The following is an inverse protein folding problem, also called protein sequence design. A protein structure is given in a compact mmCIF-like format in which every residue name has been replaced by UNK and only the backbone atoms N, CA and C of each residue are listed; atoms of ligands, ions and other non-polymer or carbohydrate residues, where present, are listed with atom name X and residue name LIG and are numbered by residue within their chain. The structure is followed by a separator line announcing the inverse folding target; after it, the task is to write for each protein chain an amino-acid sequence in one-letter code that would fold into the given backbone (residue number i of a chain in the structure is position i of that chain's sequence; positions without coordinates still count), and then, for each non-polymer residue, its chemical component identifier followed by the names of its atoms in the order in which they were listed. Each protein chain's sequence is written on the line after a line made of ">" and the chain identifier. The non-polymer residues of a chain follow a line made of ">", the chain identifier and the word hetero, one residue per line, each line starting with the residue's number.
data_IF_154632572987
#
_entry.id   IF_154632572987
#
_cell.length_a   1.000
_cell.length_b   1.000
_cell.length_c   1.000
_cell.angle_alpha   90.00
_cell.angle_beta   90.00
_cell.angle_gamma   90.00
#
_symmetry.space_group_name_H-M   'P 1'
#
loop_
_entity.id
_entity.type
_entity.pdbx_description
1 polymer ?
#
# COMPACT_ATOMS: atom_id res chain seq x y z
N UNK A 1 13.80 60.66 39.21
CA UNK A 1 12.72 60.07 38.00
C UNK A 1 13.42 59.07 37.14
N UNK A 2 13.28 57.65 38.22
CA UNK A 2 14.17 57.11 36.87
C UNK A 2 13.44 55.75 36.47
N UNK A 3 13.07 56.03 34.98
CA UNK A 3 11.90 54.84 33.98
C UNK A 3 13.03 54.27 33.66
N UNK A 4 12.71 52.57 34.24
CA UNK A 4 12.84 51.43 33.89
C UNK A 4 11.98 51.13 33.03
N UNK A 5 13.05 50.72 31.45
CA UNK A 5 12.55 50.25 30.38
C UNK A 5 12.89 48.57 30.84
N UNK A 6 11.68 47.80 30.53
CA UNK A 6 11.06 46.64 30.92
C UNK A 6 11.07 45.72 29.65
N UNK A 7 12.49 45.37 28.85
CA UNK A 7 12.26 44.72 27.50
C UNK A 7 11.65 43.33 27.59
N UNK A 8 10.19 43.42 26.93
CA UNK A 8 9.69 41.78 26.88
C UNK A 8 10.07 41.22 25.56
N UNK A 9 11.17 40.06 26.11
CA UNK A 9 11.91 39.09 25.40
C UNK A 9 10.56 38.37 25.02
N UNK A 10 9.67 38.60 23.58
CA UNK A 10 9.13 37.14 23.10
C UNK A 10 9.60 36.59 22.58
N UNK A 11 9.84 34.94 23.00
CA UNK A 11 10.69 33.78 22.61
C UNK A 11 9.51 33.16 21.62
N UNK A 12 9.77 33.27 20.60
CA UNK A 12 9.12 32.60 19.58
C UNK A 12 9.69 31.10 19.56
N UNK A 13 8.64 30.42 20.23
CA UNK A 13 8.88 28.45 19.75
C UNK A 13 8.39 28.27 18.92
N UNK A 14 9.44 27.98 17.69
CA UNK A 14 9.18 27.71 16.48
C UNK A 14 8.72 25.96 16.48
N UNK A 15 7.66 25.20 16.90
CA UNK A 15 7.63 24.24 16.81
C UNK A 15 7.83 23.23 15.49
N UNK A 16 9.28 22.71 15.64
CA UNK A 16 9.39 22.03 14.17
C UNK A 16 8.56 20.58 14.50
N UNK A 17 7.55 20.44 13.82
CA UNK A 17 7.16 19.46 13.56
C UNK A 17 8.05 18.31 12.68
N UNK A 18 8.90 17.84 13.01
CA UNK A 18 9.29 16.76 12.93
C UNK A 18 8.16 15.47 11.90
N UNK A 19 8.00 15.69 10.57
CA UNK A 19 7.22 14.69 9.85
C UNK A 19 7.88 13.35 10.34
N UNK A 20 7.18 12.45 11.16
CA UNK A 20 7.35 11.17 11.24
C UNK A 20 7.87 10.57 9.88
N UNK A 21 8.47 10.00 9.70
CA UNK A 21 8.69 9.05 8.15
C UNK A 21 7.25 7.71 8.35
N UNK A 22 6.27 8.12 7.53
CA UNK A 22 5.19 7.05 7.12
C UNK A 22 5.78 6.13 6.90
N UNK A 23 5.46 4.75 8.16
CA UNK A 23 5.74 3.22 8.17
C UNK A 23 5.30 2.69 6.62
N UNK A 24 6.55 2.43 6.36
CA UNK A 24 6.47 1.34 4.80
C UNK A 24 6.00 0.13 5.26
N UNK A 25 5.05 -0.36 4.29
CA UNK A 25 4.34 -1.82 4.73
C UNK A 25 4.18 -2.39 3.20
N UNK A 26 4.74 -3.74 2.93
CA UNK A 26 4.78 -3.95 1.70
C UNK A 26 4.05 -5.72 2.12
N UNK A 27 2.87 -5.29 1.69
CA UNK A 27 1.98 -6.79 1.57
C UNK A 27 2.11 -7.83 -0.08
N UNK A 28 2.50 -8.49 0.05
CA UNK A 28 3.39 -9.78 -0.70
C UNK A 28 1.80 -10.84 -0.75
N UNK A 29 1.49 -11.45 -1.34
CA UNK A 29 -0.11 -11.64 -1.56
C UNK A 29 0.17 -13.11 -2.97
N UNK A 30 0.01 -14.23 -2.52
CA UNK A 30 0.23 -14.70 -3.69
C UNK A 30 -0.84 -16.31 -3.40
N UNK A 31 -1.43 -16.08 -2.28
CA UNK A 31 -2.67 -17.14 -2.47
C UNK A 31 -4.05 -17.13 -3.24
N UNK A 32 -4.34 -18.58 -3.35
CA UNK A 32 -5.40 -18.44 -4.36
C UNK A 32 -6.68 -18.57 -3.24
N UNK A 33 -6.27 -18.64 -1.80
CA UNK A 33 -7.79 -18.14 -1.10
C UNK A 33 -8.36 -17.03 -1.17
N UNK A 34 -9.57 -16.47 -1.79
CA UNK A 34 -9.97 -15.29 -1.86
C UNK A 34 -10.22 -15.02 -0.57
N UNK A 35 -10.57 -15.54 0.69
CA UNK A 35 -10.74 -15.58 1.80
C UNK A 35 -9.02 -14.90 2.31
N UNK A 36 -8.10 -15.34 1.78
CA UNK A 36 -6.83 -14.77 2.43
C UNK A 36 -6.57 -13.46 1.71
N UNK A 37 -6.82 -13.56 0.43
CA UNK A 37 -6.84 -12.17 -0.64
C UNK A 37 -7.70 -11.35 0.00
N UNK A 38 -8.74 -11.62 0.60
CA UNK A 38 -9.77 -10.51 1.52
C UNK A 38 -9.13 -9.86 2.49
N UNK A 39 -8.50 -10.92 3.25
CA UNK A 39 -7.68 -10.34 4.21
C UNK A 39 -6.82 -9.25 4.48
N UNK A 40 -5.57 -9.80 3.38
CA UNK A 40 -4.45 -9.00 2.99
C UNK A 40 -5.29 -7.75 2.81
N UNK A 41 -6.12 -7.57 1.91
CA UNK A 41 -7.02 -6.42 1.32
C UNK A 41 -7.11 -5.31 2.36
N UNK A 42 -7.85 -5.77 3.49
CA UNK A 42 -9.14 -5.82 4.57
C UNK A 42 -7.40 -5.20 5.31
N UNK A 43 -6.74 -6.12 5.65
CA UNK A 43 -5.05 -5.24 6.11
C UNK A 43 -4.51 -4.08 5.97
N UNK A 44 -4.14 -4.33 4.38
CA UNK A 44 -3.91 -2.94 4.09
C UNK A 44 -4.25 -1.73 4.12
N UNK A 45 -6.04 -1.98 3.59
CA UNK A 45 -6.41 -0.82 3.83
C UNK A 45 -6.26 -0.26 5.70
N UNK A 46 -6.54 -0.96 6.47
CA UNK A 46 -6.46 -0.56 7.65
C UNK A 46 -5.18 0.13 8.23
N UNK A 47 -3.83 -0.45 7.44
CA UNK A 47 -2.66 -0.12 7.82
C UNK A 47 -2.43 1.65 7.28
N UNK A 48 -3.28 1.91 5.78
CA UNK A 48 -3.85 3.08 5.68
C UNK A 48 -4.33 4.12 6.64
N UNK A 49 -4.92 3.62 6.88
CA UNK A 49 -5.63 4.25 7.73
C UNK A 49 -5.28 4.63 9.13
N UNK A 50 -3.94 3.99 9.49
CA UNK A 50 -3.33 4.27 10.41
C UNK A 50 -1.97 5.33 9.81
N UNK A 51 -2.35 5.61 9.25
CA UNK A 51 -0.93 6.71 8.20
C UNK A 51 0.09 5.53 7.53
N UNK A 52 0.12 4.38 7.64
CA UNK A 52 1.17 3.58 6.78
C UNK A 52 1.04 3.83 5.33
N UNK A 53 2.07 3.81 4.44
CA UNK A 53 2.31 3.46 3.26
C UNK A 53 2.35 2.66 3.11
N UNK A 54 1.33 1.83 2.15
CA UNK A 54 1.64 0.57 1.66
C UNK A 54 1.24 0.00 -0.08
N UNK A 55 2.36 -0.89 0.54
CA UNK A 55 2.64 -1.39 -1.34
C UNK A 55 2.38 -2.89 -1.36
N UNK A 56 1.48 -2.91 -2.19
CA UNK A 56 0.55 -4.19 -2.88
C UNK A 56 1.70 -5.84 -3.62
N UNK A 57 2.26 -6.26 -3.67
CA UNK A 57 2.81 -7.07 -4.41
C UNK A 57 1.72 -8.52 -4.71
N UNK A 58 1.52 -8.54 -5.44
CA UNK A 58 0.26 -9.60 -6.21
C UNK A 58 1.56 -10.69 -7.39
N UNK A 59 1.44 -11.82 -6.91
CA UNK A 59 1.94 -12.72 -7.47
C UNK A 59 0.95 -14.56 -7.53
N UNK A 60 1.32 -15.10 -8.49
CA UNK A 60 0.77 -16.60 -8.48
C UNK A 60 -0.53 -15.92 -8.87
N UNK A 61 -1.75 -17.00 -8.13
CA UNK A 61 -2.81 -16.79 -8.82
C UNK A 61 -3.64 -15.33 -7.64
N UNK A 62 -2.99 -14.91 -6.81
CA UNK A 62 -3.64 -13.50 -6.49
C UNK A 62 -3.19 -12.59 -7.35
N UNK A 63 -2.51 -12.95 -8.44
CA UNK A 63 -2.42 -11.93 -9.49
C UNK A 63 -3.49 -11.26 -10.52
N UNK A 64 -4.50 -12.03 -10.31
CA UNK A 64 -5.66 -11.98 -10.84
C UNK A 64 -6.82 -11.06 -10.42
N UNK A 65 -6.66 -10.57 -9.31
CA UNK A 65 -7.13 -9.60 -8.57
C UNK A 65 -6.64 -8.33 -9.48
N UNK A 66 -5.56 -7.84 -10.09
CA UNK A 66 -4.87 -7.00 -10.33
C UNK A 66 -5.47 -6.45 -12.37
N UNK A 67 -6.31 -8.40 -12.81
CA UNK A 67 -6.88 -8.10 -13.78
C UNK A 67 -8.06 -7.10 -14.16
N UNK A 68 -8.24 -6.78 -15.92
CA UNK A 68 -9.62 -5.59 -15.31
C UNK A 68 -10.63 -6.81 -15.89
N UNK A 69 -11.59 -6.50 -14.91
CA UNK A 69 -12.68 -7.01 -14.94
C UNK A 69 -12.71 -8.49 -14.36
N UNK A 70 -11.43 -8.55 -13.51
CA UNK A 70 -11.92 -9.59 -12.26
C UNK A 70 -12.73 -9.39 -11.40
N UNK A 71 -13.73 -10.85 -11.94
CA UNK A 71 -14.85 -10.90 -10.94
C UNK A 71 -14.33 -11.94 -9.86
N UNK A 72 -14.68 -12.09 -8.20
CA UNK A 72 -14.22 -12.82 -7.38
C UNK A 72 -15.64 -12.92 -6.86
N UNK A 73 -14.90 -14.00 -5.79
CA UNK A 73 -16.32 -14.27 -5.20
C UNK A 73 -16.49 -13.34 -3.79
N UNK A 74 -18.14 -13.13 -3.90
CA UNK A 74 -18.32 -11.90 -2.35
C UNK A 74 -17.72 -12.14 -1.21
N UNK A 75 -17.42 -11.70 -0.28
CA UNK A 75 -17.16 -12.14 1.01
C UNK A 75 -17.57 -11.24 1.76
N UNK A 76 -18.77 -11.79 2.83
CA UNK A 76 -19.30 -11.46 3.76
C UNK A 76 -18.30 -10.67 4.95
N UNK A 77 -18.85 -9.29 5.80
CA UNK A 77 -20.66 -9.50 5.60
C UNK A 77 -20.75 -8.21 4.73
N UNK A 78 -19.92 -7.30 3.96
CA UNK A 78 -20.27 -6.72 2.96
C UNK A 78 -20.51 -7.25 1.80
N UNK A 79 -20.14 -7.98 0.98
CA UNK A 79 -20.65 -8.52 -0.19
C UNK A 79 -19.72 -8.11 -1.22
N UNK A 80 -18.14 -7.85 -0.60
CA UNK A 80 -16.99 -7.41 -1.14
C UNK A 80 -16.24 -8.39 -2.07
N UNK A 81 -15.71 -8.25 -3.39
CA UNK A 81 -14.32 -9.16 -3.42
C UNK A 81 -13.20 -8.28 -3.19
N UNK A 82 -12.34 -9.69 -3.15
CA UNK A 82 -10.63 -8.73 -3.07
C UNK A 82 -10.73 -7.94 -3.75
N UNK A 83 -10.74 -8.21 -5.50
CA UNK A 83 -10.28 -6.76 -6.63
C UNK A 83 -11.62 -5.60 -5.88
N UNK A 84 -12.42 -5.82 -5.49
CA UNK A 84 -12.72 -4.02 -4.76
C UNK A 84 -12.39 -3.54 -3.72
N UNK A 85 -12.35 -4.97 -2.99
CA UNK A 85 -10.98 -3.91 -1.78
C UNK A 85 -9.57 -3.57 -2.17
N UNK A 86 -8.86 -4.15 -3.08
CA UNK A 86 -7.76 -3.85 -3.69
C UNK A 86 -8.19 -2.13 -4.67
N UNK A 87 -9.11 -1.99 -5.47
CA UNK A 87 -9.57 -0.84 -5.61
C UNK A 87 -9.38 0.33 -4.83
N UNK A 88 -10.01 -0.34 -3.73
CA UNK A 88 -10.32 0.64 -2.63
C UNK A 88 -8.96 1.22 -1.68
N UNK A 89 -8.07 0.36 -1.43
CA UNK A 89 -6.69 0.37 -1.06
C UNK A 89 -5.97 1.66 -2.06
N UNK A 90 -5.99 1.16 -3.42
CA UNK A 90 -5.24 2.25 -4.11
C UNK A 90 -5.67 3.76 -4.27
N UNK A 91 -7.37 4.09 -4.45
CA UNK A 91 -8.10 4.91 -4.00
C UNK A 91 -7.90 5.66 -2.89
N UNK A 92 -7.15 4.87 -1.93
CA UNK A 92 -6.02 6.13 -0.35
C UNK A 92 -5.09 5.88 -0.54
N UNK A 93 -4.41 5.35 -1.60
CA UNK A 93 -2.85 5.88 -1.87
C UNK A 93 -1.92 4.57 -1.75
N UNK A 94 -2.32 3.62 -1.32
CA UNK A 94 -1.31 2.08 -2.02
C UNK A 94 -1.20 1.96 -3.35
N UNK A 95 0.12 1.73 -3.28
CA UNK A 95 0.88 0.99 -4.35
C UNK A 95 0.19 -0.25 -4.52
N UNK A 96 -0.20 -1.07 -6.12
CA UNK A 96 -0.20 -1.96 -6.14
C UNK A 96 0.65 -2.69 -7.63
N UNK A 97 0.79 -3.72 -7.78
CA UNK A 97 1.92 -4.43 -9.15
C UNK A 97 1.77 -5.63 -8.83
N UNK A 98 1.89 -6.30 -9.68
CA UNK A 98 2.07 -7.38 -10.26
C UNK A 98 3.41 -7.63 -10.24
N UNK A 99 3.78 -9.10 -9.96
CA UNK A 99 5.05 -9.32 -9.55
C UNK A 99 5.52 -9.98 -11.00
N UNK A 100 7.07 -9.90 -11.26
CA UNK A 100 7.82 -9.72 -12.74
C UNK A 100 7.79 -10.92 -13.69
N UNK A 101 6.99 -12.15 -12.81
CA UNK A 101 6.89 -13.16 -13.58
C UNK A 101 5.09 -13.76 -14.00
N UNK A 102 4.50 -12.79 -13.06
CA UNK A 102 3.13 -12.96 -13.41
C UNK A 102 2.90 -12.85 -15.22
N UNK A 103 2.96 -11.88 -15.55
CA UNK A 103 2.22 -11.80 -16.99
C UNK A 103 3.12 -12.63 -17.89
N UNK A 104 4.44 -12.80 -17.99
CA UNK A 104 4.74 -14.21 -19.10
C UNK A 104 4.56 -15.01 -18.59
N UNK A 105 4.02 -15.66 -17.49
CA UNK A 105 3.61 -17.34 -17.00
C UNK A 105 2.00 -17.42 -17.71
N UNK A 106 1.65 -16.35 -17.22
CA UNK A 106 -0.09 -16.10 -17.60
C UNK A 106 -0.46 -15.96 -18.95
N UNK A 107 0.04 -15.24 -19.57
CA UNK A 107 -0.13 -15.21 -20.73
C UNK A 107 -0.95 -13.51 -20.78
N UNK A 108 -1.12 -13.05 -20.17
CA UNK A 108 -1.66 -11.73 -19.86
C UNK A 108 -0.76 -10.99 -20.42
N UNK A 109 -1.00 -9.26 -20.68
CA UNK A 109 -0.49 -8.13 -21.03
C UNK A 109 -0.15 -7.07 -20.02
N UNK A 110 0.82 -6.08 -19.87
CA UNK A 110 0.62 -4.90 -19.61
C UNK A 110 -0.74 -4.29 -19.63
N UNK A 111 -1.58 -4.06 -20.58
CA UNK A 111 -2.93 -3.73 -20.78
C UNK A 111 -4.06 -3.99 -20.33
N UNK A 112 -3.77 -5.79 -20.00
CA UNK A 112 -4.99 -6.34 -19.15
C UNK A 112 -5.11 -6.33 -17.59
N UNK A 113 -4.07 -5.29 -16.96
CA UNK A 113 -4.15 -4.70 -15.87
C UNK A 113 -5.03 -3.51 -15.40
N UNK A 114 -5.39 -3.04 -14.30
CA UNK A 114 -6.21 -2.14 -13.93
C UNK A 114 -5.21 -1.18 -13.95
N UNK A 115 -5.98 -0.33 -14.30
CA UNK A 115 -5.30 1.15 -13.98
C UNK A 115 -4.44 1.68 -13.23
N UNK A 116 -3.37 2.14 -13.37
CA UNK A 116 -2.07 2.52 -11.81
C UNK A 116 -1.71 1.10 -11.50
N UNK A 117 -1.59 -0.20 -11.66
CA UNK A 117 -0.99 -1.34 -11.72
C UNK A 117 -0.33 -1.80 -12.73
N UNK A 118 1.19 -1.85 -12.57
CA UNK A 118 1.99 -2.77 -13.13
C UNK A 118 2.69 -4.04 -12.94
N UNK A 119 3.52 -4.69 -13.59
CA UNK A 119 4.71 -5.12 -13.63
C UNK A 119 5.75 -4.23 -12.36
N UNK A 120 5.86 -5.50 -11.54
CA UNK A 120 6.97 -5.24 -10.54
C UNK A 120 8.43 -4.70 -11.35
N UNK A 121 9.75 -3.79 -10.70
CA UNK A 121 10.59 -4.53 -11.44
C UNK A 121 11.63 -5.49 -10.47
N UNK A 122 11.91 -6.07 -10.28
CA UNK A 122 12.96 -7.05 -9.64
C UNK A 122 13.68 -6.34 -8.66
N UNK A 123 14.90 -5.66 -9.32
CA UNK A 123 15.73 -5.02 -8.44
C UNK A 123 15.48 -3.61 -7.32
N UNK A 124 14.09 -2.85 -8.49
CA UNK A 124 13.58 -1.59 -7.49
C UNK A 124 12.75 -2.18 -6.42
N UNK A 125 12.14 -3.71 -6.50
CA UNK A 125 11.20 -4.14 -5.26
C UNK A 125 12.32 -5.01 -4.23
N UNK A 126 13.24 -5.41 -4.57
CA UNK A 126 14.75 -6.09 -3.88
C UNK A 126 15.20 -4.99 -2.83
N UNK A 127 14.99 -3.72 -3.72
CA UNK A 127 15.58 -2.48 -2.79
C UNK A 127 14.81 -2.34 -1.49
N UNK A 128 13.66 -1.74 -2.43
CA UNK A 128 12.22 -1.47 -1.12
C UNK A 128 12.03 -2.21 -0.46
N UNK A 129 12.09 -3.28 -0.28
CA UNK A 129 11.82 -4.78 0.62
C UNK A 129 13.15 -4.96 1.68
N UNK A 130 14.47 -4.26 1.31
CA UNK A 130 15.69 -3.75 2.65
C UNK A 130 15.53 -2.82 3.22
N UNK A 131 14.71 -1.59 2.78
CA UNK A 131 14.51 -0.49 3.67
C UNK A 131 14.10 -0.77 4.97
N UNK A 132 14.99 0.01 6.14
CA UNK A 132 14.83 -0.45 7.44
C UNK A 132 13.58 -0.13 8.16
N UNK A 133 12.89 0.65 7.57
CA UNK A 133 11.45 1.80 8.12
C UNK A 133 10.74 0.71 7.21
N UNK A 134 10.94 -0.56 6.48
CA UNK A 134 9.52 -1.36 5.82
C UNK A 134 9.13 -2.65 6.74
N UNK A 135 8.02 -2.75 6.93
CA UNK A 135 7.46 -4.43 6.95
C UNK A 135 7.25 -4.96 6.02
N UNK A 136 7.19 -5.94 5.82
CA UNK A 136 6.78 -7.14 4.90
C UNK A 136 5.62 -8.21 5.54
N UNK A 137 5.15 -8.27 4.97
CA UNK A 137 3.60 -9.36 5.76
C UNK A 137 3.63 -10.33 4.22
N UNK A 138 3.92 -11.36 4.69
CA UNK A 138 3.80 -12.22 3.37
C UNK A 138 1.99 -13.47 4.04
N UNK A 139 1.34 -13.13 2.64
CA UNK A 139 0.03 -14.30 2.93
C UNK A 139 -0.19 -15.06 1.74
#
# INVERSE_FOLDING_TARGET
>A
MKKTLIALCLVTLSSYSLAADKQQVTVSLTSASTMAQGMAMVLANQMQEQGAQVDILLCDTAGDIALKGAEGEKLKPNDVTPAQLLDGAMKKGATASVCALYLPNTGNKPEDLRDGIKAANPAEMGASLLEENRKVIGV
#
